data_IF_578177357161
#
_entry.id   IF_578177357161
#
_cell.length_a   1.000
_cell.length_b   1.000
_cell.length_c   1.000
_cell.angle_alpha   90.00
_cell.angle_beta   90.00
_cell.angle_gamma   90.00
#
_symmetry.space_group_name_H-M   'P 1'
#
loop_
_entity.id
_entity.type
_entity.pdbx_description
1 polymer ?
#
# COMPACT_ATOMS: atom_id res chain seq x y z
N UNK A 1 22.12 26.84 37.31
CA UNK A 1 22.20 27.95 36.22
C UNK A 1 21.03 28.42 35.79
N UNK A 2 19.72 27.37 35.29
CA UNK A 2 19.06 27.77 34.51
C UNK A 2 17.87 27.87 35.22
N UNK A 3 17.74 27.26 36.70
CA UNK A 3 16.55 27.69 37.70
C UNK A 3 16.84 28.97 38.42
N UNK A 4 18.71 29.52 38.75
CA UNK A 4 18.72 30.70 38.99
C UNK A 4 18.13 31.99 38.22
N UNK A 5 18.48 32.16 36.88
CA UNK A 5 17.85 32.82 36.36
C UNK A 5 16.08 32.86 35.56
N UNK A 6 15.73 32.65 36.98
CA UNK A 6 13.73 32.69 37.02
C UNK A 6 13.41 31.86 35.62
N UNK A 7 14.28 31.32 34.81
CA UNK A 7 13.49 30.46 33.63
C UNK A 7 13.26 29.11 33.57
N UNK A 8 12.45 28.76 34.64
CA UNK A 8 12.09 27.57 34.46
C UNK A 8 11.38 27.04 32.96
N UNK A 9 12.42 25.36 32.59
CA UNK A 9 12.13 24.77 31.41
C UNK A 9 10.57 24.58 31.06
N UNK A 10 9.60 24.80 32.58
CA UNK A 10 8.48 24.38 32.24
C UNK A 10 7.25 24.98 33.00
N UNK A 11 6.16 25.71 32.11
CA UNK A 11 5.06 26.22 33.15
C UNK A 11 4.60 25.55 34.47
N UNK A 12 4.67 26.25 35.42
CA UNK A 12 3.74 26.13 36.71
C UNK A 12 2.64 25.39 36.58
N UNK A 13 1.62 24.67 37.27
CA UNK A 13 -0.12 24.77 37.38
C UNK A 13 -0.36 25.67 37.50
N UNK A 14 -0.17 26.55 38.23
CA UNK A 14 -1.06 28.20 37.86
C UNK A 14 -0.92 28.86 37.08
N UNK A 15 0.51 28.86 36.42
CA UNK A 15 0.51 30.05 35.18
C UNK A 15 -0.48 28.65 34.05
N UNK A 16 -0.68 27.32 33.91
CA UNK A 16 -1.47 27.34 32.94
C UNK A 16 -2.77 27.26 33.31
N UNK A 17 -3.06 26.88 34.45
CA UNK A 17 -4.87 27.13 35.07
C UNK A 17 -4.88 28.97 34.51
N UNK A 18 -3.83 29.60 35.05
CA UNK A 18 -4.25 31.27 34.56
C UNK A 18 -4.91 30.99 33.26
N UNK A 19 -3.94 30.44 32.02
CA UNK A 19 -4.08 30.61 30.91
C UNK A 19 -5.32 29.88 30.35
N UNK A 20 -5.80 28.66 31.22
CA UNK A 20 -6.80 28.20 31.26
C UNK A 20 -8.57 29.24 31.03
N UNK A 21 -8.42 29.83 31.83
CA UNK A 21 -9.68 30.60 32.05
C UNK A 21 -9.83 31.85 31.32
N UNK A 22 -7.84 32.23 31.37
CA UNK A 22 -7.64 33.09 30.12
C UNK A 22 -8.45 33.17 28.40
N UNK A 23 -8.25 31.89 27.99
CA UNK A 23 -8.62 30.75 26.89
C UNK A 23 -10.28 31.14 27.23
N UNK A 24 -10.73 30.44 28.43
CA UNK A 24 -12.31 30.32 27.89
C UNK A 24 -13.19 31.68 28.26
N UNK A 25 -12.28 32.74 28.67
CA UNK A 25 -13.34 34.20 28.63
C UNK A 25 -13.29 34.48 27.31
N UNK A 26 -12.05 34.13 26.26
CA UNK A 26 -11.95 34.45 24.57
C UNK A 26 -13.09 33.66 23.81
N UNK A 27 -13.55 32.52 24.44
CA UNK A 27 -14.30 31.33 23.76
C UNK A 27 -15.61 31.94 24.43
N UNK A 28 -15.78 32.57 25.24
CA UNK A 28 -17.25 32.73 25.69
C UNK A 28 -17.52 33.92 25.38
N UNK A 29 -16.86 34.65 24.78
CA UNK A 29 -16.89 36.21 24.36
C UNK A 29 -16.85 35.53 22.45
N UNK A 30 -16.94 34.76 21.97
CA UNK A 30 -17.35 34.14 20.61
C UNK A 30 -15.85 34.35 20.12
N UNK A 31 -14.88 34.73 20.34
CA UNK A 31 -13.25 35.25 19.78
C UNK A 31 -12.76 33.81 19.23
N UNK A 32 -11.94 34.47 17.92
CA UNK A 32 -11.14 33.14 17.44
C UNK A 32 -10.21 32.92 18.36
N UNK A 33 -9.49 31.39 18.84
CA UNK A 33 -8.25 30.91 20.32
C UNK A 33 -7.10 31.41 19.43
N UNK A 34 -6.40 31.87 19.93
CA UNK A 34 -5.18 32.08 19.47
C UNK A 34 -4.51 30.84 19.56
N UNK A 35 -3.23 30.70 18.98
CA UNK A 35 -2.36 29.26 18.80
C UNK A 35 -1.77 29.12 20.12
N UNK A 36 -0.84 30.27 20.48
CA UNK A 36 -0.58 30.34 21.99
C UNK A 36 -1.15 31.50 22.67
N UNK A 37 -1.21 31.32 24.23
CA UNK A 37 -0.84 32.38 25.47
C UNK A 37 0.21 32.88 25.86
N UNK A 38 0.37 34.18 26.49
CA UNK A 38 1.22 35.10 26.79
C UNK A 38 1.12 34.89 28.16
N UNK A 39 2.13 34.13 29.10
CA UNK A 39 1.68 34.04 30.35
C UNK A 39 3.56 34.32 31.06
N UNK A 40 3.64 35.51 31.98
CA UNK A 40 4.47 35.68 32.61
C UNK A 40 5.96 36.32 31.21
N UNK A 41 5.58 36.92 30.17
CA UNK A 41 6.28 37.01 29.06
C UNK A 41 6.53 36.01 28.06
N UNK A 42 6.63 34.51 28.38
CA UNK A 42 6.38 33.47 27.89
C UNK A 42 5.43 33.02 26.92
N UNK A 43 5.70 32.33 26.13
CA UNK A 43 4.73 31.64 24.77
C UNK A 43 4.31 30.24 25.05
N UNK A 44 3.14 30.37 25.55
CA UNK A 44 2.58 28.74 26.38
C UNK A 44 1.12 28.81 24.74
N UNK A 45 1.45 27.22 24.43
CA UNK A 45 0.93 26.71 22.95
C UNK A 45 -0.10 26.39 23.94
N UNK A 46 -1.56 26.58 23.16
CA UNK A 46 -2.51 26.05 23.58
C UNK A 46 -3.16 24.60 23.59
N UNK A 47 -2.09 23.66 23.19
CA UNK A 47 -2.70 22.17 23.38
C UNK A 47 -1.96 21.71 24.47
N UNK A 48 -1.02 22.88 25.13
CA UNK A 48 -0.39 22.53 26.27
C UNK A 48 -1.30 22.71 27.62
N UNK A 49 -2.34 24.13 27.65
CA UNK A 49 -3.32 24.33 28.31
C UNK A 49 -4.48 23.59 28.07
N UNK A 50 -4.67 23.08 27.04
CA UNK A 50 -6.05 22.21 26.56
C UNK A 50 -5.89 20.33 27.77
N UNK A 51 -5.08 20.22 27.55
CA UNK A 51 -4.16 19.04 27.79
C UNK A 51 -4.55 19.06 29.57
N UNK A 52 -4.48 20.30 30.43
CA UNK A 52 -4.35 20.55 31.46
C UNK A 52 -5.80 20.39 32.05
N UNK A 53 -6.30 20.65 31.64
CA UNK A 53 -8.07 20.72 31.67
C UNK A 53 -8.75 20.34 30.77
N UNK A 54 -8.60 18.79 29.99
CA UNK A 54 -9.24 18.17 29.96
C UNK A 54 -10.41 17.14 30.68
N UNK A 55 -10.02 17.10 32.06
CA UNK A 55 -11.04 16.06 32.52
C UNK A 55 -11.56 17.17 33.42
N UNK A 56 -11.40 18.65 33.69
CA UNK A 56 -12.04 19.27 34.42
C UNK A 56 -13.75 19.81 33.85
N UNK A 57 -14.67 19.43 34.45
CA UNK A 57 -16.08 19.44 33.93
C UNK A 57 -16.41 21.23 33.58
N UNK A 58 -15.34 21.79 34.17
CA UNK A 58 -16.12 23.22 34.40
C UNK A 58 -15.51 24.13 32.69
N UNK A 59 -14.55 22.96 31.84
CA UNK A 59 -13.99 23.54 30.71
C UNK A 59 -14.05 22.62 29.49
N UNK A 60 -15.00 21.23 29.74
CA UNK A 60 -15.14 20.67 28.95
C UNK A 60 -16.97 21.36 27.73
N UNK A 61 -17.05 22.91 28.15
CA UNK A 61 -18.30 23.29 27.82
C UNK A 61 -17.28 24.38 26.18
N UNK A 62 -17.98 23.82 25.25
CA UNK A 62 -17.95 24.50 23.89
C UNK A 62 -16.19 24.32 22.94
N UNK A 63 -15.02 24.83 23.35
CA UNK A 63 -14.16 24.99 22.88
C UNK A 63 -13.06 23.50 22.82
N UNK A 64 -13.11 22.53 23.65
CA UNK A 64 -12.48 21.75 23.83
C UNK A 64 -13.11 20.52 22.87
N UNK A 65 -14.59 20.88 22.40
CA UNK A 65 -15.46 20.18 21.40
C UNK A 65 -14.87 20.30 19.72
N UNK A 66 -13.48 20.53 20.00
CA UNK A 66 -12.77 20.70 18.41
C UNK A 66 -13.29 19.26 18.01
N UNK A 67 -13.64 18.35 17.28
CA UNK A 67 -13.65 17.08 17.18
C UNK A 67 -12.75 17.21 16.36
N UNK A 68 -12.30 16.25 17.35
CA UNK A 68 -10.91 15.19 17.04
C UNK A 68 -10.95 14.40 15.80
N UNK A 69 -10.55 15.35 14.80
CA UNK A 69 -10.06 15.03 13.68
C UNK A 69 -8.52 14.77 14.10
N UNK A 70 -8.64 12.99 13.66
CA UNK A 70 -7.13 12.37 14.01
C UNK A 70 -6.16 13.01 13.05
N UNK A 71 -5.39 13.87 13.38
CA UNK A 71 -4.29 14.47 13.67
C UNK A 71 -3.83 13.20 13.98
N UNK A 72 -3.39 12.11 12.92
CA UNK A 72 -2.34 11.20 12.77
C UNK A 72 -1.31 11.70 14.02
N UNK A 73 -1.15 11.29 14.83
CA UNK A 73 -0.40 11.95 16.11
C UNK A 73 1.19 11.26 15.68
N UNK A 74 2.16 11.83 14.68
CA UNK A 74 3.33 10.54 14.43
C UNK A 74 3.74 10.25 16.14
N UNK A 75 3.79 9.28 16.39
CA UNK A 75 4.47 8.78 17.72
C UNK A 75 5.80 9.81 18.02
N UNK A 76 5.38 10.68 19.20
CA UNK A 76 6.62 11.54 19.49
C UNK A 76 8.06 10.35 19.65
N UNK A 77 9.15 10.23 18.99
CA UNK A 77 10.22 9.40 19.26
C UNK A 77 10.55 9.41 20.51
N UNK A 78 10.47 8.28 21.21
CA UNK A 78 10.88 7.64 22.45
C UNK A 78 12.39 7.94 22.16
N UNK A 79 13.12 8.19 23.00
CA UNK A 79 14.75 8.16 23.17
C UNK A 79 14.94 6.88 23.15
N UNK A 80 14.61 5.71 23.67
CA UNK A 80 14.56 4.20 23.78
C UNK A 80 13.68 3.04 23.38
N UNK A 81 13.68 3.71 21.55
CA UNK A 81 13.13 3.02 20.37
C UNK A 81 13.92 1.31 20.28
N UNK A 82 13.49 0.51 20.31
CA UNK A 82 14.22 -1.16 19.86
C UNK A 82 14.86 -0.91 18.56
N UNK A 83 15.90 -1.39 18.29
CA UNK A 83 16.78 -1.31 16.48
C UNK A 83 16.00 -1.06 15.42
N UNK A 84 15.01 -1.65 15.49
CA UNK A 84 13.65 -1.10 14.25
C UNK A 84 13.29 0.40 14.26
N UNK A 85 12.93 1.08 15.48
CA UNK A 85 12.27 1.91 15.81
C UNK A 85 13.31 2.78 14.84
N UNK A 86 14.57 2.70 15.17
CA UNK A 86 15.41 3.83 14.90
C UNK A 86 16.11 3.57 13.40
N UNK A 87 15.32 2.03 13.00
CA UNK A 87 16.07 2.00 11.61
C UNK A 87 14.73 2.63 10.37
N UNK A 88 14.02 2.66 11.16
CA UNK A 88 12.45 2.94 10.55
C UNK A 88 12.69 4.63 10.87
N UNK A 89 12.85 5.07 11.75
CA UNK A 89 13.45 6.59 11.55
C UNK A 89 14.07 7.06 10.54
N UNK A 90 15.23 6.28 10.42
CA UNK A 90 16.33 6.80 9.62
C UNK A 90 15.86 6.45 8.37
N UNK A 91 15.02 5.46 7.85
CA UNK A 91 14.34 5.19 6.28
C UNK A 91 13.35 6.35 6.17
N UNK A 92 12.61 6.58 6.98
CA UNK A 92 11.96 8.04 6.29
C UNK A 92 12.74 9.20 6.63
N UNK A 93 13.33 9.27 7.14
CA UNK A 93 14.62 10.77 6.69
C UNK A 93 14.87 10.72 5.65
N UNK A 94 15.29 9.24 5.07
CA UNK A 94 16.27 9.41 3.78
C UNK A 94 14.90 9.55 2.83
N UNK A 95 13.67 8.89 2.65
CA UNK A 95 12.73 9.29 2.40
C UNK A 95 11.94 10.60 1.94
N UNK A 96 12.39 11.12 3.13
CA UNK A 96 11.67 12.65 3.34
C UNK A 96 12.49 13.43 2.70
N UNK A 97 13.87 13.11 2.46
CA UNK A 97 14.70 13.83 1.71
C UNK A 97 15.09 13.69 0.13
N UNK A 98 14.87 12.15 0.15
CA UNK A 98 14.97 11.94 -1.60
C UNK A 98 13.65 11.67 -2.36
N UNK A 99 12.61 11.28 -2.17
CA UNK A 99 11.25 11.29 -2.50
C UNK A 99 11.23 12.51 -3.17
N UNK A 100 11.23 13.40 -2.37
CA UNK A 100 10.21 15.01 -3.39
C UNK A 100 11.27 15.45 -4.23
N UNK A 101 12.79 15.26 -4.18
CA UNK A 101 13.28 15.46 -5.19
C UNK A 101 13.22 14.62 -6.45
N UNK A 102 13.14 13.55 -6.42
CA UNK A 102 12.50 12.24 -7.46
C UNK A 102 11.07 13.08 -7.99
N UNK A 103 10.35 13.25 -7.19
CA UNK A 103 9.02 13.95 -7.92
C UNK A 103 8.87 14.85 -8.62
N UNK A 104 10.24 15.86 -8.28
CA UNK A 104 10.09 17.00 -9.26
C UNK A 104 11.12 17.20 -10.20
N UNK A 105 11.99 15.79 -10.22
CA UNK A 105 12.83 15.62 -11.40
C UNK A 105 11.95 15.63 -13.29
N UNK A 106 12.58 16.61 -13.77
CA UNK A 106 11.90 16.19 -15.36
C UNK A 106 11.76 14.97 -16.01
N UNK A 107 10.39 14.59 -16.30
CA UNK A 107 10.29 13.36 -17.40
C UNK A 107 11.09 13.48 -18.09
N UNK A 108 11.95 11.94 -18.31
CA UNK A 108 12.56 12.10 -19.25
C UNK A 108 12.09 11.10 -19.87
N UNK A 109 11.71 10.63 -21.51
CA UNK A 109 10.67 9.41 -22.25
C UNK A 109 11.74 8.37 -22.31
N UNK A 110 13.15 8.46 -22.05
CA UNK A 110 13.96 7.45 -22.15
C UNK A 110 13.57 6.45 -20.44
N UNK A 111 13.27 6.80 -19.43
CA UNK A 111 13.21 6.62 -18.35
C UNK A 111 11.68 5.69 -18.02
N UNK A 112 10.92 5.17 -19.59
CA UNK A 112 10.07 4.91 -19.30
C UNK A 112 9.63 3.06 -19.85
N UNK A 113 10.95 2.94 -18.87
CA UNK A 113 10.67 1.38 -18.72
C UNK A 113 9.66 0.85 -17.28
N UNK A 114 9.14 0.68 -17.18
CA UNK A 114 7.67 0.46 -16.16
C UNK A 114 7.89 -0.94 -16.04
N UNK A 115 8.14 -1.59 -17.39
CA UNK A 115 8.07 -3.09 -17.71
C UNK A 115 9.09 -3.53 -16.74
N UNK A 116 10.21 -2.57 -16.40
CA UNK A 116 11.13 -3.27 -15.62
C UNK A 116 10.70 -3.59 -13.89
N UNK A 117 10.44 -3.25 -13.46
CA UNK A 117 10.05 -3.29 -11.86
C UNK A 117 9.07 -3.99 -11.66
N UNK A 118 7.89 -4.48 -13.11
CA UNK A 118 7.24 -5.26 -13.00
C UNK A 118 7.57 -6.78 -13.19
N UNK A 119 8.65 -6.65 -14.01
CA UNK A 119 9.46 -8.02 -14.12
C UNK A 119 10.09 -8.70 -13.30
N UNK A 120 10.57 -7.58 -12.11
CA UNK A 120 11.11 -7.69 -10.73
C UNK A 120 9.83 -8.18 -9.47
N UNK A 121 9.02 -7.64 -9.79
CA UNK A 121 7.83 -7.78 -9.16
C UNK A 121 7.12 -9.20 -9.13
N UNK A 122 6.79 -9.63 -10.44
CA UNK A 122 6.62 -10.96 -11.04
C UNK A 122 7.86 -11.97 -10.85
N UNK A 123 8.70 -12.36 -10.83
CA UNK A 123 9.66 -12.55 -11.74
C UNK A 123 9.90 -13.67 -9.69
N UNK A 124 10.76 -12.82 -8.74
CA UNK A 124 10.76 -12.95 -7.65
C UNK A 124 9.61 -13.66 -6.16
N UNK A 125 8.24 -13.41 -7.06
CA UNK A 125 7.33 -14.16 -6.42
C UNK A 125 7.18 -15.80 -7.03
N UNK A 126 7.34 -15.79 -8.58
CA UNK A 126 7.38 -16.92 -9.16
C UNK A 126 8.51 -17.82 -8.66
N UNK A 127 9.71 -17.27 -8.57
CA UNK A 127 11.06 -17.99 -7.93
C UNK A 127 10.83 -18.53 -6.42
N UNK A 128 9.68 -18.05 -5.77
CA UNK A 128 9.28 -18.15 -4.70
C UNK A 128 8.39 -19.70 -4.65
N UNK A 129 7.37 -19.53 -5.54
CA UNK A 129 6.53 -20.41 -6.08
C UNK A 129 7.14 -21.66 -6.70
N UNK A 130 8.19 -21.92 -7.13
CA UNK A 130 9.01 -22.99 -7.67
C UNK A 130 9.84 -23.45 -7.14
N UNK A 131 10.51 -22.77 -6.02
CA UNK A 131 10.45 -23.26 -5.00
C UNK A 131 9.74 -24.14 -3.80
N UNK A 132 8.83 -23.65 -3.51
CA UNK A 132 7.71 -24.69 -2.65
C UNK A 132 7.53 -25.78 -3.52
N UNK A 133 7.39 -25.72 -4.91
CA UNK A 133 7.34 -27.05 -5.36
C UNK A 133 8.30 -27.73 -5.76
N UNK A 134 9.42 -27.62 -5.44
CA UNK A 134 10.88 -28.30 -5.51
C UNK A 134 11.46 -28.11 -7.01
N UNK A 135 11.38 -26.74 -7.82
CA UNK A 135 11.83 -26.41 -8.89
C UNK A 135 12.86 -25.69 -8.60
N UNK A 136 13.75 -26.73 -8.25
CA UNK A 136 15.15 -25.15 -7.82
C UNK A 136 15.88 -24.69 -8.96
N UNK A 137 16.25 -25.24 -10.34
CA UNK A 137 16.73 -24.46 -11.43
C UNK A 137 15.66 -23.97 -12.24
N UNK A 138 14.59 -24.07 -12.07
CA UNK A 138 13.75 -23.09 -12.57
C UNK A 138 13.50 -22.29 -11.99
N UNK A 139 13.52 -22.00 -10.49
CA UNK A 139 13.54 -21.23 -9.42
C UNK A 139 14.40 -20.46 -9.67
N UNK A 140 15.85 -20.78 -9.86
CA UNK A 140 17.02 -19.97 -10.19
C UNK A 140 17.42 -18.96 -11.37
N UNK A 141 16.30 -19.84 -11.89
CA UNK A 141 16.85 -18.65 -13.76
C UNK A 141 15.79 -17.84 -13.60
N UNK A 142 14.52 -17.77 -12.98
CA UNK A 142 13.30 -16.73 -12.22
C UNK A 142 14.24 -15.80 -11.61
N UNK A 143 15.17 -15.86 -10.59
CA UNK A 143 15.99 -15.06 -10.19
C UNK A 143 17.04 -14.31 -10.77
N UNK A 144 17.81 -15.27 -11.74
CA UNK A 144 18.85 -14.55 -12.54
C UNK A 144 18.45 -13.53 -13.24
N UNK A 145 17.06 -13.81 -14.38
CA UNK A 145 16.38 -12.53 -14.44
C UNK A 145 15.68 -11.61 -14.20
N UNK A 146 15.68 -11.71 -12.72
CA UNK A 146 14.76 -10.33 -12.13
C UNK A 146 16.34 -9.48 -11.87
N UNK A 147 17.76 -10.19 -11.00
CA UNK A 147 18.66 -9.42 -11.15
C UNK A 147 19.81 -8.76 -12.06
N UNK A 148 19.62 -9.18 -13.33
CA UNK A 148 19.66 -8.48 -14.45
C UNK A 148 18.79 -7.41 -14.65
N UNK A 149 17.43 -7.30 -14.16
CA UNK A 149 16.72 -6.38 -14.63
C UNK A 149 17.23 -5.15 -13.71
N UNK A 150 17.09 -5.22 -12.51
CA UNK A 150 17.92 -4.82 -11.20
C UNK A 150 19.00 -3.89 -11.40
N UNK A 151 19.91 -4.49 -12.38
CA UNK A 151 21.15 -3.93 -12.84
C UNK A 151 20.82 -2.75 -13.80
N UNK A 152 20.04 -3.23 -14.75
CA UNK A 152 19.51 -1.86 -15.71
C UNK A 152 18.64 -0.84 -14.47
N UNK A 153 17.46 -0.80 -13.86
CA UNK A 153 16.94 0.12 -13.25
C UNK A 153 17.79 0.77 -12.28
N UNK A 154 18.25 0.08 -11.56
CA UNK A 154 19.33 1.37 -10.54
C UNK A 154 20.58 1.97 -11.83
N UNK A 155 20.84 1.68 -12.70
CA UNK A 155 22.05 2.41 -13.89
C UNK A 155 20.93 3.45 -14.23
N UNK A 156 19.80 2.89 -14.63
CA UNK A 156 18.83 3.89 -15.17
C UNK A 156 17.69 5.10 -14.22
N UNK A 157 18.73 5.10 -12.79
CA UNK A 157 17.82 5.63 -11.73
C UNK A 157 16.34 5.83 -11.83
N UNK A 158 15.44 4.87 -11.78
CA UNK A 158 14.36 4.72 -12.03
C UNK A 158 13.59 5.00 -10.66
N UNK A 159 13.07 6.32 -10.69
CA UNK A 159 12.34 6.56 -9.91
C UNK A 159 11.21 6.05 -8.92
N UNK A 160 10.47 5.36 -9.61
CA UNK A 160 9.43 4.30 -9.71
C UNK A 160 9.77 2.88 -8.79
N UNK A 161 11.14 2.60 -8.62
CA UNK A 161 11.24 1.73 -7.88
C UNK A 161 11.23 1.39 -6.58
N UNK A 162 11.12 2.75 -5.48
CA UNK A 162 11.24 2.71 -4.38
C UNK A 162 10.39 2.30 -3.55
N UNK A 163 9.03 2.82 -4.28
CA UNK A 163 7.38 1.70 -3.51
C UNK A 163 7.91 0.23 -3.87
N UNK A 164 8.25 -0.20 -5.09
CA UNK A 164 8.21 -1.88 -5.52
C UNK A 164 9.15 -2.60 -4.49
N UNK A 165 10.23 -1.68 -3.93
CA UNK A 165 11.40 -2.45 -3.50
C UNK A 165 10.70 -2.35 -1.96
N UNK A 166 9.51 -1.32 -1.08
CA UNK A 166 8.96 -1.29 0.07
C UNK A 166 8.23 -2.85 0.01
N UNK A 167 7.38 -2.56 -0.88
CA UNK A 167 6.29 -3.77 -1.31
C UNK A 167 7.28 -5.27 -1.32
N UNK A 168 8.17 -5.35 -2.05
CA UNK A 168 8.86 -6.76 -2.60
C UNK A 168 9.65 -7.18 -1.11
N UNK A 169 10.31 -6.21 -0.09
CA UNK A 169 11.42 -6.74 0.83
C UNK A 169 10.44 -6.64 2.43
N UNK A 170 9.33 -5.41 2.25
CA UNK A 170 8.99 -5.51 3.56
C UNK A 170 7.71 -6.61 3.79
N UNK A 171 7.87 -7.44 2.45
CA UNK A 171 6.04 -8.42 2.90
C UNK A 171 6.30 -9.63 3.55
N UNK A 172 5.31 -9.90 4.20
CA UNK A 172 5.55 -10.79 5.10
C UNK A 172 5.78 -12.41 4.35
N UNK A 173 5.81 -12.35 3.00
CA UNK A 173 5.79 -13.71 1.95
C UNK A 173 7.05 -14.12 2.26
N UNK A 174 8.40 -13.39 2.76
CA UNK A 174 9.54 -13.90 3.22
C UNK A 174 9.67 -14.37 4.50
N UNK A 175 8.90 -14.83 5.04
CA UNK A 175 8.66 -15.74 6.34
C UNK A 175 9.64 -17.25 5.98
N UNK A 176 8.70 -17.88 4.93
CA UNK A 176 9.53 -18.68 5.08
C UNK A 176 10.49 -19.12 3.75
N UNK A 177 11.03 -17.89 3.68
CA UNK A 177 12.04 -18.18 2.51
C UNK A 177 13.32 -17.38 3.17
N UNK A 178 13.22 -17.37 4.08
CA UNK A 178 14.18 -16.39 4.91
C UNK A 178 16.29 -16.08 4.51
N UNK A 179 16.77 -17.81 3.47
CA UNK A 179 17.94 -17.74 3.58
C UNK A 179 17.93 -16.29 2.08
N UNK A 180 16.66 -17.27 1.15
CA UNK A 180 16.45 -16.55 -0.37
C UNK A 180 16.34 -14.96 -0.01
N UNK A 181 15.83 -15.00 0.47
CA UNK A 181 15.50 -12.86 1.14
C UNK A 181 16.92 -12.29 1.45
N UNK A 182 17.59 -13.14 1.76
CA UNK A 182 18.92 -12.84 2.46
C UNK A 182 19.90 -12.47 1.45
N UNK A 183 20.18 -13.31 0.46
CA UNK A 183 20.85 -13.45 -0.69
C UNK A 183 20.78 -12.43 -1.68
N UNK A 184 18.80 -12.29 -2.13
CA UNK A 184 18.73 -11.20 -2.78
C UNK A 184 18.88 -9.73 -2.47
N UNK A 185 18.01 -9.16 -0.82
CA UNK A 185 18.61 -8.09 -0.54
C UNK A 185 20.04 -7.71 -0.57
N UNK A 186 21.06 -8.67 0.08
CA UNK A 186 22.34 -8.15 -0.10
C UNK A 186 22.91 -7.97 -1.55
N UNK A 187 22.53 -8.69 -2.44
CA UNK A 187 22.65 -8.42 -4.11
C UNK A 187 21.98 -7.21 -4.15
N UNK A 188 21.00 -7.03 -3.82
CA UNK A 188 19.75 -5.54 -4.43
C UNK A 188 20.97 -4.10 -3.90
N UNK A 189 21.09 -4.50 -2.78
CA UNK A 189 22.09 -3.32 -1.86
C UNK A 189 23.17 -3.42 -2.49
N UNK A 190 24.45 -4.32 -2.75
CA UNK A 190 25.51 -4.29 -3.95
C UNK A 190 25.37 -3.47 -4.67
N UNK A 191 24.61 -3.86 -5.63
CA UNK A 191 24.20 -3.11 -7.17
C UNK A 191 24.21 -1.99 -7.14
N UNK A 192 22.92 -1.30 -5.49
CA UNK A 192 22.15 -0.17 -5.81
C UNK A 192 23.88 0.81 -4.95
N UNK A 193 24.57 0.26 -4.35
CA UNK A 193 25.64 1.04 -3.57
C UNK A 193 27.05 1.19 -4.92
N UNK A 194 27.18 0.34 -6.23
CA UNK A 194 27.47 0.43 -7.38
C UNK A 194 27.14 1.28 -8.12
N UNK A 195 25.92 0.71 -8.45
CA UNK A 195 25.24 2.06 -9.59
C UNK A 195 24.90 3.37 -8.91
N UNK A 196 24.59 3.47 -8.08
CA UNK A 196 24.11 5.14 -7.58
C UNK A 196 24.76 5.82 -6.17
N UNK A 197 25.71 4.76 -5.87
CA UNK A 197 27.02 4.99 -4.83
C UNK A 197 26.41 4.58 -3.60
N UNK A 198 27.68 4.56 -2.40
CA UNK A 198 27.69 4.25 -1.34
C UNK A 198 26.47 4.87 -0.26
N UNK A 199 26.58 6.32 -0.50
CA UNK A 199 25.89 7.38 0.32
C UNK A 199 24.46 7.29 -0.83
N UNK A 200 24.17 7.14 -1.38
CA UNK A 200 22.36 7.39 -1.87
C UNK A 200 21.63 6.53 -1.53
N UNK A 201 20.54 7.38 -0.95
CA UNK A 201 19.32 6.99 -0.45
C UNK A 201 18.78 5.59 -0.35
N UNK A 202 18.80 5.24 -1.58
CA UNK A 202 18.28 3.86 -1.96
C UNK A 202 19.44 2.46 -1.38
N UNK A 203 20.89 3.53 -1.34
CA UNK A 203 21.93 2.07 -1.03
C UNK A 203 21.58 2.39 0.46
N UNK A 204 21.58 3.28 1.30
CA UNK A 204 21.35 3.09 2.51
C UNK A 204 20.08 2.79 3.09
N UNK A 205 18.85 2.56 2.66
CA UNK A 205 17.61 1.89 2.86
C UNK A 205 17.62 0.19 2.45
N UNK A 206 18.50 0.06 1.35
CA UNK A 206 18.24 -1.51 1.27
C UNK A 206 19.61 -2.00 2.25
N UNK A 207 20.47 -1.44 2.25
CA UNK A 207 21.57 -1.50 3.89
C UNK A 207 20.55 -1.58 5.29
N UNK A 208 19.55 -0.77 5.44
CA UNK A 208 18.68 -1.18 6.92
C UNK A 208 17.71 -2.18 6.80
N UNK A 209 17.49 -2.30 5.28
CA UNK A 209 16.92 -3.40 5.20
C UNK A 209 16.81 -4.88 5.81
N UNK A 210 18.52 -5.15 5.26
CA UNK A 210 18.69 -6.56 5.45
C UNK A 210 19.37 -6.71 7.00
N UNK A 211 18.99 -6.11 8.10
CA UNK A 211 18.62 -6.29 9.39
C UNK A 211 17.62 -7.17 10.00
N UNK A 212 16.99 -7.34 8.89
CA UNK A 212 14.99 -8.35 9.19
C UNK A 212 14.84 -8.08 10.77
N UNK A 213 14.57 -7.21 11.10
CA UNK A 213 13.58 -6.81 12.59
C UNK A 213 12.02 -6.37 11.77
N UNK A 214 10.85 -6.98 12.01
CA UNK A 214 9.53 -6.72 12.42
C UNK A 214 9.06 -5.52 11.02
N UNK A 215 9.26 -5.51 9.65
CA UNK A 215 9.14 -4.52 8.74
C UNK A 215 7.91 -4.31 8.08
N UNK A 216 6.74 -5.30 8.73
CA UNK A 216 5.57 -4.74 8.49
C UNK A 216 5.21 -3.46 8.71
N UNK A 217 5.41 -3.01 10.09
CA UNK A 217 4.97 -1.91 10.18
C UNK A 217 5.68 -0.50 10.12
N UNK A 218 7.07 -1.06 9.63
CA UNK A 218 7.72 0.11 8.84
C UNK A 218 7.06 0.84 7.40
N UNK A 219 6.80 -0.70 7.09
CA UNK A 219 5.93 -0.65 5.23
C UNK A 219 4.84 0.20 5.45
N UNK A 220 4.18 -0.01 6.20
CA UNK A 220 2.84 1.13 6.10
C UNK A 220 3.24 2.27 6.67
N UNK A 221 3.66 2.31 7.58
CA UNK A 221 4.64 4.44 7.67
C UNK A 221 5.06 4.25 6.46
N UNK A 222 6.36 3.93 6.12
CA UNK A 222 6.95 4.54 4.86
C UNK A 222 5.98 4.99 3.67
N UNK A 223 5.09 3.47 3.26
CA UNK A 223 4.44 3.90 1.97
C UNK A 223 3.19 5.22 2.41
N UNK A 224 2.72 5.39 3.76
CA UNK A 224 1.63 6.11 3.64
C UNK A 224 2.92 7.89 3.56
N UNK A 225 3.82 8.10 4.43
CA UNK A 225 4.44 9.07 4.34
C UNK A 225 4.86 9.20 2.64
N UNK A 226 5.33 8.39 1.88
CA UNK A 226 5.70 8.61 0.59
C UNK A 226 4.32 9.07 -0.08
N UNK A 227 3.05 8.32 0.60
CA UNK A 227 1.54 8.68 -0.53
C UNK A 227 1.60 10.35 0.32
N UNK A 228 1.65 11.01 1.86
CA UNK A 228 1.35 12.13 1.74
C UNK A 228 2.48 12.80 1.19
N UNK A 229 3.60 12.48 0.92
CA UNK A 229 4.33 13.78 0.01
C UNK A 229 4.22 13.65 -1.50
N UNK A 230 3.35 12.57 -1.99
CA UNK A 230 2.98 12.79 -3.36
C UNK A 230 1.50 13.23 -3.18
N UNK A 231 0.58 13.67 -2.39
CA UNK A 231 -0.62 14.51 -2.12
C UNK A 231 -0.61 15.76 -2.04
N UNK A 232 0.84 15.92 -1.09
CA UNK A 232 1.23 17.18 -1.10
C UNK A 232 1.78 18.41 -2.18
N UNK A 233 2.48 17.38 -3.20
CA UNK A 233 3.06 17.99 -4.25
C UNK A 233 2.12 17.49 -5.80
N UNK A 234 0.57 16.61 -5.38
CA UNK A 234 -0.28 16.38 -6.66
C UNK A 234 -0.17 17.58 -7.52
N UNK A 235 0.05 19.02 -7.68
CA UNK A 235 -0.25 19.83 -8.70
C UNK A 235 1.23 19.96 -9.25
N UNK A 236 2.33 19.18 -8.99
CA UNK A 236 3.50 19.83 -9.50
C UNK A 236 4.09 18.10 -10.67
N UNK A 237 3.07 17.35 -10.36
CA UNK A 237 2.66 15.70 -11.33
C UNK A 237 2.32 15.39 -12.77
N UNK A 238 2.89 15.01 -13.37
CA UNK A 238 2.63 14.85 -14.73
C UNK A 238 1.54 13.69 -14.37
N UNK A 239 0.98 12.84 -15.10
CA UNK A 239 0.45 11.92 -15.66
C UNK A 239 0.31 10.25 -15.19
N UNK A 240 2.09 10.04 -15.24
CA UNK A 240 2.09 8.81 -14.78
C UNK A 240 2.76 8.74 -14.04
N UNK A 241 3.23 9.71 -13.35
CA UNK A 241 3.15 10.41 -11.60
C UNK A 241 1.88 10.14 -10.96
N UNK A 242 0.50 10.23 -11.42
CA UNK A 242 -0.84 9.94 -10.72
C UNK A 242 -1.30 8.98 -11.29
N UNK A 243 -0.85 8.30 -11.61
CA UNK A 243 -0.94 6.69 -12.35
C UNK A 243 -0.34 6.24 -11.02
N UNK A 244 1.15 6.12 -10.71
CA UNK A 244 2.14 5.34 -10.26
C UNK A 244 1.07 6.21 -8.30
N UNK A 245 1.11 7.52 -8.35
CA UNK A 245 -0.33 7.46 -6.99
C UNK A 245 -1.27 6.59 -6.51
N UNK A 246 -1.87 6.39 -7.38
CA UNK A 246 -2.95 5.23 -7.27
C UNK A 246 -2.36 3.79 -6.95
N UNK A 247 -1.01 3.03 -7.61
CA UNK A 247 -0.37 2.10 -7.34
C UNK A 247 0.14 1.98 -6.10
N UNK A 248 0.88 3.28 -5.58
CA UNK A 248 1.13 3.22 -4.44
C UNK A 248 -0.01 3.28 -3.42
N UNK A 249 -0.91 3.70 -3.74
CA UNK A 249 -2.18 3.79 -2.51
C UNK A 249 -2.48 2.26 -2.41
N UNK A 250 -2.79 1.53 -3.68
CA UNK A 250 -3.19 0.09 -3.95
C UNK A 250 -1.93 -0.44 -2.84
N UNK A 251 -1.43 -0.54 -2.59
CA UNK A 251 0.37 -0.73 -2.38
C UNK A 251 0.24 -0.59 -0.51
N UNK A 252 0.26 0.76 -0.09
CA UNK A 252 -0.50 1.05 1.19
C UNK A 252 -2.16 0.45 1.67
N UNK A 253 -2.62 0.47 0.73
CA UNK A 253 -4.10 -0.20 1.66
C UNK A 253 -3.64 -1.48 2.13
N UNK A 254 -3.08 -2.22 0.67
CA UNK A 254 -2.72 -3.96 0.97
C UNK A 254 -2.22 -4.10 2.81
N UNK A 255 -1.54 -2.86 3.10
CA UNK A 255 -0.62 -3.10 4.37
C UNK A 255 -1.50 -2.83 5.30
N UNK A 256 -2.88 -1.36 5.38
CA UNK A 256 -3.70 -1.47 5.99
C UNK A 256 -4.98 -2.24 6.61
N UNK A 257 -5.14 -2.72 5.51
CA UNK A 257 -5.93 -4.07 5.16
C UNK A 257 -5.82 -5.49 6.12
N UNK A 258 -3.97 -5.46 6.38
CA UNK A 258 -3.65 -6.98 7.20
C UNK A 258 -3.71 -6.35 8.59
N UNK A 259 -3.65 -4.85 9.01
CA UNK A 259 -3.86 -4.63 10.42
C UNK A 259 -5.15 -4.84 10.69
N UNK A 260 -6.41 -4.47 10.19
CA UNK A 260 -7.17 -4.63 10.58
C UNK A 260 -8.54 -5.76 10.22
N UNK A 261 -9.37 -6.03 11.44
CA UNK A 261 -10.34 -6.86 10.97
C UNK A 261 -10.92 -7.10 9.82
N UNK A 262 -11.91 -8.09 9.10
CA UNK A 262 -12.70 -8.07 8.48
C UNK A 262 -13.50 -6.95 8.01
N UNK A 263 -14.25 -6.78 8.95
CA UNK A 263 -15.46 -5.43 8.68
C UNK A 263 -14.68 -4.03 8.35
N UNK A 264 -13.75 -3.96 9.19
CA UNK A 264 -12.92 -2.55 9.22
C UNK A 264 -12.61 -2.32 7.73
N UNK A 265 -11.71 -4.05 7.04
CA UNK A 265 -11.67 -3.62 5.90
C UNK A 265 -11.99 -4.07 4.68
N UNK A 266 -13.24 -4.51 4.90
CA UNK A 266 -14.68 -4.05 3.83
C UNK A 266 -15.01 -3.10 3.88
N UNK A 267 -15.36 -2.49 4.87
CA UNK A 267 -15.89 -0.60 4.46
C UNK A 267 -14.69 0.16 4.03
N UNK A 268 -13.31 -0.18 4.68
CA UNK A 268 -12.39 1.10 3.58
C UNK A 268 -12.30 0.33 2.21
N UNK A 269 -12.33 -0.94 2.21
CA UNK A 269 -12.27 -1.48 0.81
C UNK A 269 -13.54 -0.88 -0.33
N UNK A 270 -14.84 -0.83 0.48
CA UNK A 270 -16.32 -0.10 0.17
C UNK A 270 -15.84 1.94 -0.28
N UNK A 271 -15.30 2.19 0.86
CA UNK A 271 -15.54 3.64 1.05
C UNK A 271 -13.91 4.00 -0.05
N UNK A 272 -13.40 3.30 -0.77
CA UNK A 272 -12.22 3.43 -1.75
C UNK A 272 -12.72 3.26 -3.03
N UNK A 273 -13.31 2.23 -3.01
CA UNK A 273 -14.07 1.60 -4.40
C UNK A 273 -14.67 2.71 -4.96
N UNK A 274 -15.69 3.54 -3.98
CA UNK A 274 -16.58 4.19 -4.58
C UNK A 274 -15.99 5.71 -4.47
N UNK A 275 -14.84 6.26 -4.20
CA UNK A 275 -14.05 7.15 -4.49
C UNK A 275 -13.16 7.02 -5.63
N UNK A 276 -12.70 5.67 -5.89
CA UNK A 276 -11.71 5.48 -7.33
C UNK A 276 -12.37 5.74 -8.18
N UNK A 277 -14.33 4.66 -8.37
CA UNK A 277 -15.41 4.66 -8.98
C UNK A 277 -15.82 6.14 -9.37
N UNK A 278 -16.02 7.44 -8.92
CA UNK A 278 -16.37 8.57 -8.67
C UNK A 278 -15.24 9.43 -9.33
N UNK A 279 -13.72 9.28 -9.74
CA UNK A 279 -13.12 9.78 -9.97
C UNK A 279 -12.17 9.54 -11.12
N UNK A 280 -11.70 8.77 -11.23
CA UNK A 280 -11.25 7.14 -12.63
C UNK A 280 -12.16 6.55 -13.40
N UNK A 281 -13.95 6.63 -12.90
CA UNK A 281 -14.67 5.49 -14.00
C UNK A 281 -14.65 4.18 -13.25
N UNK A 282 -15.77 3.66 -13.56
CA UNK A 282 -15.88 2.21 -13.11
C UNK A 282 -15.01 1.32 -13.59
N UNK A 283 -14.60 1.24 -15.03
CA UNK A 283 -13.66 0.91 -15.78
C UNK A 283 -11.72 0.74 -15.35
N UNK A 284 -12.01 1.47 -14.57
CA UNK A 284 -10.35 1.69 -14.40
C UNK A 284 -9.99 0.51 -13.44
N UNK A 285 -8.41 0.32 -14.27
CA UNK A 285 -7.86 -0.90 -13.15
C UNK A 285 -7.74 -0.87 -11.97
N UNK A 286 -7.42 0.38 -11.34
CA UNK A 286 -7.67 -0.06 -10.02
C UNK A 286 -8.86 -0.03 -9.13
N UNK A 287 -10.06 0.48 -9.56
CA UNK A 287 -11.31 0.28 -9.26
C UNK A 287 -11.83 -1.24 -9.41
N UNK A 288 -11.39 -1.54 -10.49
CA UNK A 288 -11.91 -3.59 -10.78
C UNK A 288 -11.13 -4.16 -9.98
N UNK A 289 -9.47 -3.90 -10.02
CA UNK A 289 -8.88 -4.79 -8.63
C UNK A 289 -9.22 -4.57 -7.36
N UNK A 290 -9.88 -3.30 -7.04
CA UNK A 290 -10.17 -3.38 -5.79
C UNK A 290 -11.71 -3.78 -5.17
N UNK A 291 -12.61 -4.03 -6.48
CA UNK A 291 -13.76 -4.47 -6.45
C UNK A 291 -13.70 -6.50 -6.30
N UNK A 292 -12.46 -6.31 -7.33
CA UNK A 292 -11.69 -8.08 -7.39
C UNK A 292 -11.43 -8.32 -5.89
N UNK A 293 -10.70 -7.78 -4.81
CA UNK A 293 -10.04 -7.77 -4.14
C UNK A 293 -11.58 -7.57 -2.68
N UNK A 294 -12.39 -6.59 -3.03
CA UNK A 294 -13.62 -7.17 -2.09
C UNK A 294 -14.43 -8.10 -2.03
N UNK A 295 -14.57 -9.26 -3.28
CA UNK A 295 -14.81 -10.48 -3.96
C UNK A 295 -14.29 -11.65 -2.73
N UNK A 296 -12.85 -11.34 -2.71
CA UNK A 296 -12.46 -11.76 -1.33
C UNK A 296 -12.58 -11.80 -0.08
N UNK A 297 -13.04 -10.33 0.28
CA UNK A 297 -13.33 -10.00 1.36
C UNK A 297 -14.60 -10.49 2.18
N UNK A 298 -15.24 -10.23 0.66
CA UNK A 298 -17.28 -10.66 1.13
C UNK A 298 -17.40 -12.39 1.11
N UNK A 299 -16.02 -12.96 0.51
CA UNK A 299 -15.93 -14.86 0.64
C UNK A 299 -15.32 -14.80 2.25
N UNK A 300 -14.75 -14.22 2.85
CA UNK A 300 -14.07 -14.47 4.24
C UNK A 300 -15.66 -13.98 5.24
N UNK A 301 -15.91 -13.37 4.59
CA UNK A 301 -17.11 -12.67 5.35
C UNK A 301 -19.21 -13.67 5.09
N UNK A 302 -18.59 -14.58 4.47
CA UNK A 302 -19.57 -15.62 4.06
C UNK A 302 -20.66 -14.30 3.30
N UNK A 303 -20.13 -13.63 2.77
CA UNK A 303 -21.65 -12.89 1.53
C UNK A 303 -21.22 -13.13 0.56
N UNK A 304 -21.67 -14.27 -0.04
CA UNK A 304 -21.28 -15.34 -0.94
C UNK A 304 -22.05 -14.16 -2.52
N UNK A 305 -23.19 -14.07 -1.93
CA UNK A 305 -24.12 -12.94 -3.33
C UNK A 305 -23.59 -11.86 -3.73
N UNK A 306 -22.77 -11.16 -2.57
CA UNK A 306 -22.45 -10.23 -3.13
C UNK A 306 -21.15 -9.76 -3.78
N UNK A 307 -20.15 -11.13 -3.52
CA UNK A 307 -19.07 -11.78 -4.32
C UNK A 307 -19.30 -12.11 -5.98
N UNK A 308 -20.13 -13.01 -5.68
CA UNK A 308 -20.76 -13.46 -7.20
C UNK A 308 -21.17 -12.33 -7.83
N UNK A 309 -22.17 -10.92 -7.45
CA UNK A 309 -22.85 -10.08 -8.01
C UNK A 309 -21.48 -9.32 -8.75
N UNK A 310 -20.46 -9.11 -7.61
CA UNK A 310 -19.05 -8.14 -8.30
C UNK A 310 -18.49 -8.83 -9.37
N UNK A 311 -18.21 -10.52 -9.58
CA UNK A 311 -17.65 -10.88 -10.09
C UNK A 311 -18.48 -10.94 -11.61
N UNK A 312 -19.60 -10.66 -11.62
CA UNK A 312 -20.08 -10.68 -12.57
C UNK A 312 -20.55 -9.85 -13.21
N UNK A 313 -20.17 -8.48 -12.65
CA UNK A 313 -20.39 -7.38 -13.05
C UNK A 313 -19.17 -7.29 -13.66
N UNK A 314 -17.82 -7.88 -13.23
CA UNK A 314 -16.77 -7.48 -13.90
C UNK A 314 -16.53 -8.32 -14.90
N UNK A 315 -16.63 -9.43 -15.28
CA UNK A 315 -16.64 -10.83 -16.31
C UNK A 315 -17.84 -9.79 -17.18
N UNK A 316 -19.25 -9.20 -17.04
CA UNK A 316 -20.21 -8.54 -18.01
C UNK A 316 -19.33 -7.32 -18.80
N UNK A 317 -18.34 -6.71 -17.76
CA UNK A 317 -17.82 -5.35 -18.54
C UNK A 317 -16.81 -6.43 -19.64
N UNK A 318 -15.68 -7.37 -19.45
CA UNK A 318 -15.38 -7.89 -20.11
C UNK A 318 -15.93 -8.74 -21.23
N UNK A 319 -17.35 -9.00 -21.61
CA UNK A 319 -17.76 -9.05 -22.49
C UNK A 319 -18.10 -8.12 -23.38
N UNK A 320 -18.43 -7.08 -22.66
CA UNK A 320 -18.58 -5.45 -23.63
C UNK A 320 -16.86 -4.74 -24.07
N UNK A 321 -16.02 -5.02 -23.72
CA UNK A 321 -14.70 -4.77 -23.43
C UNK A 321 -13.37 -5.88 -23.91
N UNK A 322 -13.93 -7.25 -24.60
CA UNK A 322 -12.82 -7.77 -24.47
C UNK A 322 -11.57 -7.52 -25.16
N UNK A 323 -11.13 -6.57 -25.98
CA UNK A 323 -10.08 -5.56 -26.66
C UNK A 323 -9.36 -5.22 -25.73
N UNK A 324 -9.86 -4.09 -24.28
CA UNK A 324 -8.85 -3.71 -23.85
C UNK A 324 -7.80 -4.42 -23.26
N UNK A 325 -6.78 -3.92 -23.39
CA UNK A 325 -5.04 -4.13 -23.69
C UNK A 325 -5.04 -4.19 -21.50
N UNK A 326 -5.42 -3.23 -21.13
CA UNK A 326 -4.82 -2.72 -19.66
C UNK A 326 -5.46 -3.21 -18.75
N UNK A 327 -6.87 -4.17 -18.61
CA UNK A 327 -7.92 -4.74 -18.11
C UNK A 327 -7.71 -6.33 -18.33
N UNK A 328 -6.60 -6.91 -19.23
CA UNK A 328 -7.26 -8.53 -19.60
C UNK A 328 -6.64 -9.25 -18.29
N UNK A 329 -5.77 -8.99 -17.45
CA UNK A 329 -5.48 -9.68 -16.30
C UNK A 329 -6.92 -9.64 -15.75
N UNK A 330 -7.45 -8.69 -15.50
CA UNK A 330 -8.93 -8.72 -14.29
C UNK A 330 -9.71 -9.60 -14.63
N UNK A 331 -9.98 -9.26 -15.73
CA UNK A 331 -11.22 -10.35 -16.33
C UNK A 331 -11.31 -11.71 -16.89
N UNK A 332 -10.36 -12.48 -17.28
CA UNK A 332 -10.50 -13.74 -16.70
C UNK A 332 -9.98 -14.42 -15.68
N UNK A 333 -9.40 -13.72 -14.81
CA UNK A 333 -9.34 -14.04 -12.93
C UNK A 333 -10.78 -14.07 -12.60
N UNK A 334 -11.60 -12.81 -12.81
CA UNK A 334 -12.71 -12.76 -12.47
C UNK A 334 -14.27 -13.73 -13.21
N UNK A 335 -13.63 -14.16 -14.40
CA UNK A 335 -14.52 -15.55 -14.86
C UNK A 335 -14.18 -16.75 -14.31
N UNK A 336 -12.43 -17.43 -14.02
CA UNK A 336 -12.33 -18.08 -13.23
C UNK A 336 -12.96 -18.53 -12.04
N UNK A 337 -12.84 -17.32 -11.45
CA UNK A 337 -13.62 -17.09 -10.10
C UNK A 337 -14.86 -17.36 -10.10
N UNK A 338 -15.89 -16.58 -10.72
CA UNK A 338 -17.28 -16.76 -11.37
C UNK A 338 -17.89 -18.24 -11.60
N UNK A 339 -17.02 -19.28 -12.07
CA UNK A 339 -16.62 -20.01 -12.71
C UNK A 339 -16.75 -21.28 -11.53
N UNK A 340 -16.00 -21.04 -10.70
CA UNK A 340 -16.32 -21.86 -9.24
C UNK A 340 -17.51 -21.01 -8.51
N UNK A 341 -17.80 -20.32 -8.78
CA UNK A 341 -19.47 -19.90 -7.74
C UNK A 341 -20.27 -20.77 -8.75
N UNK A 342 -20.61 -20.66 -9.53
CA UNK A 342 -21.37 -21.44 -10.62
C UNK A 342 -21.33 -22.97 -10.35
N UNK A 343 -20.48 -23.46 -10.41
CA UNK A 343 -19.64 -24.73 -9.90
C UNK A 343 -20.60 -25.50 -8.92
N UNK A 344 -19.87 -24.51 -7.76
CA UNK A 344 -20.41 -24.83 -6.26
C UNK A 344 -22.33 -24.61 -6.07
N UNK A 345 -22.93 -24.09 -7.25
CA UNK A 345 -24.16 -23.91 -7.28
C UNK A 345 -24.70 -24.64 -8.22
N UNK A 346 -24.09 -25.92 -8.71
CA UNK A 346 -24.08 -26.98 -9.58
C UNK A 346 -24.71 -26.19 -10.95
N UNK A 347 -24.41 -24.89 -11.15
CA UNK A 347 -25.20 -24.49 -12.42
C UNK A 347 -23.64 -24.98 -13.65
N UNK A 348 -23.39 -26.01 -13.76
CA UNK A 348 -22.09 -26.44 -14.71
C UNK A 348 -21.84 -25.92 -16.12
N UNK A 349 -22.79 -25.57 -16.74
CA UNK A 349 -23.11 -25.03 -18.07
C UNK A 349 -22.90 -23.31 -18.18
N UNK A 350 -23.07 -22.63 -17.02
CA UNK A 350 -22.81 -21.24 -16.93
C UNK A 350 -21.67 -21.72 -16.44
N UNK A 351 -20.83 -22.30 -15.82
CA UNK A 351 -19.61 -22.59 -15.18
C UNK A 351 -18.69 -22.91 -16.76
N UNK A 352 -19.08 -23.48 -17.09
CA UNK A 352 -18.43 -23.84 -18.96
C UNK A 352 -18.55 -22.49 -19.51
N UNK A 353 -19.25 -21.53 -19.67
CA UNK A 353 -19.79 -20.69 -20.64
C UNK A 353 -18.79 -19.84 -20.45
N UNK A 354 -18.58 -19.26 -18.68
CA UNK A 354 -17.58 -18.52 -18.15
C UNK A 354 -16.31 -18.64 -18.59
N UNK A 355 -15.94 -20.01 -18.06
CA UNK A 355 -14.61 -20.47 -18.77
C UNK A 355 -14.22 -20.55 -19.92
N UNK A 356 -15.15 -20.91 -20.95
CA UNK A 356 -14.67 -20.43 -22.28
C UNK A 356 -14.28 -19.09 -22.71
N UNK A 357 -15.04 -17.88 -22.04
CA UNK A 357 -15.27 -16.99 -22.38
C UNK A 357 -13.71 -16.45 -21.59
N UNK A 358 -13.31 -16.70 -20.52
CA UNK A 358 -11.60 -16.49 -20.14
C UNK A 358 -11.04 -17.22 -20.62
N UNK A 359 -11.03 -18.90 -21.02
CA UNK A 359 -9.82 -19.05 -22.55
C UNK A 359 -9.70 -18.23 -23.58
N UNK A 360 -10.85 -17.56 -24.62
CA UNK A 360 -10.96 -16.98 -24.98
C UNK A 360 -10.07 -15.46 -25.17
N UNK A 361 -10.54 -15.10 -23.79
CA UNK A 361 -9.53 -13.86 -23.79
C UNK A 361 -8.41 -14.25 -23.32
N UNK A 362 -7.11 -15.38 -22.95
CA UNK A 362 -6.58 -16.07 -22.72
C UNK A 362 -5.44 -16.46 -23.91
N UNK A 363 -6.10 -16.49 -25.04
CA UNK A 363 -5.75 -17.24 -26.24
C UNK A 363 -4.84 -16.44 -27.13
N UNK A 364 -5.13 -14.81 -27.09
CA UNK A 364 -4.09 -13.94 -27.62
C UNK A 364 -3.26 -13.39 -27.14
N UNK A 365 -2.08 -14.23 -26.16
CA UNK A 365 -1.76 -13.27 -25.31
C UNK A 365 -0.60 -14.46 -25.04
N UNK A 366 1.05 -14.12 -25.24
CA UNK A 366 2.11 -14.67 -24.78
C UNK A 366 2.30 -14.84 -23.85
N UNK A 367 2.59 -14.42 -22.52
CA UNK A 367 3.38 -14.34 -21.29
C UNK A 367 2.90 -14.24 -19.66
N UNK A 368 1.82 -13.07 -19.34
CA UNK A 368 1.93 -12.61 -18.15
C UNK A 368 0.98 -13.19 -17.44
N UNK A 369 -0.02 -14.51 -17.78
CA UNK A 369 -1.22 -15.41 -17.26
C UNK A 369 -1.26 -16.67 -17.14
N UNK A 370 0.24 -16.96 -17.46
CA UNK A 370 0.42 -18.40 -17.53
C UNK A 370 -0.17 -19.42 -15.99
N UNK A 371 -0.56 -19.11 -14.52
CA UNK A 371 -1.05 -19.46 -14.41
C UNK A 371 -2.37 -19.43 -14.39
N UNK A 372 -2.89 -18.42 -14.95
CA UNK A 372 -4.50 -18.07 -15.10
C UNK A 372 -4.91 -19.51 -15.90
N UNK A 373 -3.83 -19.51 -17.56
CA UNK A 373 -4.28 -20.16 -18.02
C UNK A 373 -4.13 -21.96 -17.85
N UNK A 374 -3.15 -21.99 -17.10
CA UNK A 374 -3.06 -23.62 -16.54
C UNK A 374 -4.43 -23.62 -15.73
N UNK A 375 -4.97 -23.13 -15.18
CA UNK A 375 -5.65 -23.20 -13.80
C UNK A 375 -7.22 -23.08 -14.76
N UNK A 376 -7.60 -22.36 -15.52
CA UNK A 376 -8.60 -22.59 -16.49
C UNK A 376 -8.87 -23.50 -17.39
N UNK A 377 -7.90 -24.20 -17.90
CA UNK A 377 -7.88 -25.19 -18.90
C UNK A 377 -7.76 -26.50 -17.67
N UNK A 378 -7.33 -26.54 -16.52
CA UNK A 378 -7.78 -27.61 -15.49
C UNK A 378 -9.46 -28.01 -15.64
N UNK A 379 -9.46 -26.42 -15.13
CA UNK A 379 -10.95 -26.20 -14.90
C UNK A 379 -12.39 -26.95 -16.08
N UNK A 380 -11.78 -26.78 -17.24
CA UNK A 380 -11.98 -26.92 -18.55
C UNK A 380 -12.16 -28.37 -18.40
N UNK A 381 -10.96 -28.94 -18.80
CA UNK A 381 -10.97 -30.40 -18.51
C UNK A 381 -11.53 -31.28 -17.52
N UNK A 382 -11.92 -30.69 -16.12
CA UNK A 382 -12.35 -31.19 -15.18
C UNK A 382 -14.20 -31.12 -15.45
N UNK A 383 -14.49 -30.35 -16.11
CA UNK A 383 -16.26 -30.16 -16.77
C UNK A 383 -16.00 -31.49 -17.98
N UNK A 384 -14.86 -31.55 -18.83
CA UNK A 384 -15.32 -32.28 -19.67
C UNK A 384 -15.21 -34.18 -19.59
N UNK A 385 -14.27 -33.95 -18.36
CA UNK A 385 -14.37 -35.34 -17.89
C UNK A 385 -15.96 -36.03 -16.85
N UNK A 386 -16.45 -34.62 -16.23
CA UNK A 386 -17.51 -35.46 -15.29
C UNK A 386 -18.43 -35.46 -16.68
N UNK A 387 -18.91 -34.74 -17.52
CA UNK A 387 -19.46 -34.58 -19.21
C UNK A 387 -19.46 -36.12 -19.67
N UNK A 388 -18.23 -36.57 -19.84
CA UNK A 388 -17.72 -37.97 -20.40
C UNK A 388 -18.38 -39.23 -19.44
N UNK A 389 -18.34 -38.84 -18.11
CA UNK A 389 -18.62 -39.99 -17.09
C UNK A 389 -20.12 -40.50 -16.83
N UNK A 390 -20.72 -38.72 -17.46
CA UNK A 390 -22.13 -38.37 -17.11
C UNK A 390 -22.53 -38.28 -15.68
N UNK A 391 -21.68 -37.54 -14.97
CA UNK A 391 -22.06 -36.77 -13.54
C UNK A 391 -22.75 -35.63 -13.77
N UNK A 392 -22.21 -35.26 -15.15
CA UNK A 392 -23.66 -33.47 -15.19
C UNK A 392 -23.88 -33.42 -16.51
#
# INVERSE_FOLDING_TARGET
KLRQWGLSRNFSAKEKAKAAKDIRQLSVKGQKLPTAVMVGGRRLPIGRVERQVRHDPEYLTTFVRRKYKPRVSAPRPSLKGAGHDLDTERILLEITYYYPTVLTRGYSPQHDRAPCTDIIMQRIPAAKQLLKRGFSAAAWKEVAIACDVVHRVFRGQTIELLPDLFVLFMSNSWTNHKALYGVIIKYFAHVAKIAMGEQHPISNILTMMQSRENWDRTGEVVLGAMLDLMKTRKKDMGPIRLQNMYRLETQYLDRVKQSVGLEARRKLQEEKLAEWQGRLGPRNQHALGMKHELVVTYERLSLLDKAEAYLDEIVSQGRVFADDASLFGVYPLAANELAKYHFRKSRYADAEEVLNLAASWLENRQVAERYICVEVGEQLAALDWMKEKGLI
#
